data_IF_126544127870
#
_entry.id   IF_126544127870
#
_cell.length_a   1.000
_cell.length_b   1.000
_cell.length_c   1.000
_cell.angle_alpha   90.00
_cell.angle_beta   90.00
_cell.angle_gamma   90.00
#
_symmetry.space_group_name_H-M   'P 1'
#
loop_
_entity.id
_entity.type
_entity.pdbx_description
1 polymer ?
#
# COMPACT_ATOMS: atom_id res chain seq x y z
N UNK A 1 -11.26 9.05 13.03
CA UNK A 1 -10.80 8.50 12.05
C UNK A 1 -9.62 7.46 12.52
N UNK A 2 -8.85 7.68 13.51
CA UNK A 2 -7.88 6.73 13.76
C UNK A 2 -8.66 5.28 14.62
N UNK A 3 -9.62 5.91 15.03
CA UNK A 3 -10.09 4.28 15.88
C UNK A 3 -10.79 3.62 14.31
N UNK A 4 -11.64 4.33 14.00
CA UNK A 4 -12.33 3.33 12.74
C UNK A 4 -11.15 3.22 11.73
N UNK A 5 -10.10 3.29 11.54
CA UNK A 5 -8.93 2.80 10.43
C UNK A 5 -8.46 1.18 11.52
N UNK A 6 -8.15 1.20 12.50
CA UNK A 6 -7.79 0.53 13.46
C UNK A 6 -8.58 -0.56 13.89
N UNK A 7 -9.71 -0.42 14.05
CA UNK A 7 -10.95 -1.33 14.30
C UNK A 7 -11.50 -2.05 13.11
N UNK A 8 -11.25 -1.80 11.10
CA UNK A 8 -11.48 -1.69 10.32
C UNK A 8 -10.41 -3.18 9.97
N UNK A 9 -9.25 -2.31 10.03
CA UNK A 9 -8.03 -3.05 9.49
C UNK A 9 -8.13 -4.23 10.42
N UNK A 10 -8.20 -3.88 11.57
CA UNK A 10 -7.99 -5.49 12.59
C UNK A 10 -9.15 -6.39 12.53
N UNK A 11 -10.66 -6.27 11.72
CA UNK A 11 -11.56 -6.94 11.56
C UNK A 11 -11.32 -7.58 10.43
N UNK A 12 -10.57 -6.70 9.42
CA UNK A 12 -10.20 -7.61 7.99
C UNK A 12 -9.22 -8.87 8.45
N UNK A 13 -8.47 -8.92 9.00
CA UNK A 13 -7.13 -9.84 9.35
C UNK A 13 -8.00 -10.56 10.13
N UNK A 14 -9.01 -10.63 11.46
CA UNK A 14 -9.84 -11.20 11.93
C UNK A 14 -10.61 -12.11 10.83
N UNK A 15 -10.97 -11.78 10.06
CA UNK A 15 -11.98 -12.35 9.22
C UNK A 15 -11.08 -13.24 7.79
N UNK A 16 -9.80 -12.86 7.80
CA UNK A 16 -9.12 -13.75 6.72
C UNK A 16 -8.55 -14.86 7.52
N UNK A 17 -7.74 -14.33 8.93
CA UNK A 17 -7.05 -15.04 9.65
C UNK A 17 -7.79 -16.40 10.33
N UNK A 18 -8.68 -15.83 11.41
CA UNK A 18 -9.06 -16.83 12.35
C UNK A 18 -10.27 -16.93 12.21
N UNK A 19 -11.42 -16.19 11.24
CA UNK A 19 -12.65 -16.62 11.34
C UNK A 19 -12.99 -17.63 10.50
N UNK A 20 -13.39 -18.59 11.00
CA UNK A 20 -14.22 -19.83 9.84
C UNK A 20 -15.36 -19.66 9.54
N UNK A 21 -15.27 -18.80 8.07
CA UNK A 21 -16.47 -18.32 7.71
C UNK A 21 -15.67 -18.68 5.41
N UNK A 22 -16.43 -18.58 5.07
CA UNK A 22 -16.36 -18.32 3.44
C UNK A 22 -14.76 -17.81 3.34
N UNK A 23 -14.87 -16.33 3.74
CA UNK A 23 -13.43 -15.88 3.54
C UNK A 23 -12.18 -16.24 3.50
N UNK A 24 -11.97 -17.35 4.73
CA UNK A 24 -10.90 -18.16 5.38
C UNK A 24 -10.49 -18.91 4.29
N UNK A 25 -12.03 -19.73 3.83
CA UNK A 25 -11.80 -20.84 3.16
C UNK A 25 -11.47 -20.69 1.76
N UNK A 26 -11.68 -19.14 0.80
CA UNK A 26 -11.43 -19.22 -0.05
C UNK A 26 -10.00 -18.70 -0.06
N UNK A 27 -9.31 -18.09 0.97
CA UNK A 27 -7.91 -17.50 0.74
C UNK A 27 -7.03 -18.48 0.50
N UNK A 28 -6.92 -18.39 -0.62
CA UNK A 28 -5.17 -19.23 -1.35
C UNK A 28 -3.98 -18.74 -0.40
N UNK A 29 -3.49 -19.04 0.63
CA UNK A 29 -1.98 -19.39 1.16
C UNK A 29 -0.94 -19.47 0.10
N UNK A 30 -0.90 -20.28 -0.78
CA UNK A 30 0.26 -20.45 -2.18
C UNK A 30 0.75 -19.71 -3.02
N UNK A 31 -0.67 -19.11 -3.31
CA UNK A 31 -0.48 -17.73 -4.19
C UNK A 31 -0.32 -16.50 -3.62
N UNK A 32 -0.34 -16.38 -1.94
CA UNK A 32 0.09 -15.08 -0.80
C UNK A 32 1.04 -15.43 -0.12
N UNK A 33 2.26 -16.00 -1.17
CA UNK A 33 3.87 -16.38 -0.66
C UNK A 33 5.09 -15.07 -0.60
N UNK A 34 4.37 -14.21 -1.03
CA UNK A 34 5.43 -12.85 -0.18
C UNK A 34 6.16 -12.68 1.05
N UNK A 35 7.35 -13.05 1.27
CA UNK A 35 8.01 -13.32 2.48
C UNK A 35 8.28 -11.41 2.79
N UNK A 36 7.09 -10.55 3.08
CA UNK A 36 7.47 -9.34 3.89
C UNK A 36 8.17 -9.33 4.75
N UNK A 37 8.27 -10.55 5.70
CA UNK A 37 9.57 -10.02 6.40
C UNK A 37 10.86 -9.90 6.83
N UNK A 38 10.85 -10.75 5.58
CA UNK A 38 12.82 -10.69 4.95
C UNK A 38 12.96 -9.68 4.23
N UNK A 39 12.03 -9.17 2.97
CA UNK A 39 12.01 -8.49 2.08
C UNK A 39 11.65 -7.06 2.53
N UNK A 40 10.79 -6.62 3.05
CA UNK A 40 10.52 -5.40 3.15
C UNK A 40 10.48 -4.74 4.97
N UNK A 41 10.55 -5.64 5.82
CA UNK A 41 10.81 -4.66 7.60
C UNK A 41 12.36 -4.71 7.70
N UNK A 42 13.50 -5.07 6.98
CA UNK A 42 14.82 -5.06 7.69
C UNK A 42 14.97 -3.63 7.03
N UNK A 43 14.77 -3.33 5.16
CA UNK A 43 14.96 -2.07 4.53
C UNK A 43 13.88 -0.92 5.16
N UNK A 44 13.28 -1.31 5.61
CA UNK A 44 12.45 0.02 6.29
C UNK A 44 13.01 0.32 7.87
N UNK A 45 13.14 -1.12 8.72
CA UNK A 45 14.00 -0.55 9.77
C UNK A 45 14.97 0.09 9.40
N UNK A 46 15.89 -0.52 8.57
CA UNK A 46 17.70 0.43 8.60
C UNK A 46 16.68 1.72 7.93
N UNK A 47 16.22 1.83 7.03
CA UNK A 47 15.96 3.45 6.45
C UNK A 47 15.44 4.88 7.77
N UNK A 48 14.66 3.87 9.01
CA UNK A 48 13.95 4.66 10.12
C UNK A 48 14.94 4.92 10.63
N UNK A 49 15.92 4.06 10.72
CA UNK A 49 17.14 4.51 11.76
C UNK A 49 17.90 5.41 11.41
N UNK A 50 18.15 5.29 9.85
CA UNK A 50 18.95 6.49 9.18
C UNK A 50 18.02 8.34 9.26
N UNK A 51 16.92 7.84 8.72
CA UNK A 51 15.91 9.23 8.10
C UNK A 51 15.23 9.30 10.02
N UNK A 52 14.97 9.19 10.94
CA UNK A 52 14.31 9.58 11.91
C UNK A 52 15.25 10.91 12.43
N UNK A 53 13.67 11.99 12.83
CA UNK A 53 14.33 13.20 13.15
C UNK A 53 14.99 12.98 14.72
N UNK A 54 14.48 12.66 15.37
CA UNK A 54 14.80 12.43 17.11
C UNK A 54 14.30 10.98 17.45
N UNK A 55 15.97 10.53 18.07
CA UNK A 55 15.79 8.81 18.44
C UNK A 55 14.38 8.72 19.50
N UNK A 56 13.59 9.49 19.79
CA UNK A 56 12.31 9.19 20.74
C UNK A 56 11.86 8.16 20.09
N UNK A 57 11.28 7.41 20.86
CA UNK A 57 10.30 6.34 20.51
C UNK A 57 8.77 6.37 19.57
N UNK A 58 8.26 7.44 19.98
CA UNK A 58 7.24 7.53 19.23
C UNK A 58 7.93 8.22 17.88
N UNK A 59 8.51 9.07 17.51
CA UNK A 59 9.10 9.47 16.24
C UNK A 59 10.01 8.65 15.52
N UNK A 60 10.56 7.74 15.99
CA UNK A 60 11.18 6.50 15.63
C UNK A 60 9.97 5.46 14.76
N UNK A 61 8.38 5.12 15.90
CA UNK A 61 7.50 4.96 15.42
C UNK A 61 6.90 5.24 14.62
N UNK A 62 6.59 7.00 14.13
CA UNK A 62 6.02 7.39 13.26
C UNK A 62 6.77 7.48 11.85
N UNK A 63 7.95 7.49 11.94
CA UNK A 63 8.70 6.75 10.84
C UNK A 63 9.19 5.67 9.88
N UNK A 64 9.13 4.70 11.05
CA UNK A 64 8.68 3.48 10.89
C UNK A 64 7.77 2.99 10.00
N UNK A 65 6.13 3.91 10.04
CA UNK A 65 4.96 3.82 10.03
C UNK A 65 4.86 4.15 8.38
N UNK A 66 5.43 5.47 8.54
CA UNK A 66 5.66 6.08 6.72
C UNK A 66 6.36 4.92 6.12
N UNK A 67 7.70 4.57 6.57
CA UNK A 67 8.30 3.31 5.48
C UNK A 67 7.55 2.39 4.83
N UNK A 68 7.08 1.87 6.09
CA UNK A 68 6.09 0.06 6.29
C UNK A 68 4.96 0.98 5.32
N UNK A 69 4.25 1.76 5.38
CA UNK A 69 3.00 2.02 4.75
C UNK A 69 3.49 2.20 2.97
N UNK A 70 4.84 2.73 2.37
CA UNK A 70 4.94 3.18 1.53
C UNK A 70 5.05 1.70 0.61
N UNK A 71 5.41 0.70 1.15
CA UNK A 71 5.46 -0.70 0.41
C UNK A 71 4.56 -1.52 1.28
N UNK A 72 3.58 -1.73 1.96
CA UNK A 72 2.47 -2.70 2.55
C UNK A 72 1.81 -3.18 1.36
N UNK A 73 2.04 -2.60 0.08
CA UNK A 73 0.91 -3.34 -0.89
C UNK A 73 1.33 -4.06 -1.81
N UNK A 74 2.61 -4.31 -1.54
CA UNK A 74 3.46 -5.51 -2.68
C UNK A 74 3.30 -6.70 -2.39
N UNK A 75 2.87 -6.98 -1.26
CA UNK A 75 2.27 -8.30 -1.36
C UNK A 75 1.24 -8.59 -2.11
N UNK A 76 0.28 -8.01 -1.89
CA UNK A 76 -1.19 -7.88 -2.58
C UNK A 76 -0.74 -7.50 -4.00
N UNK A 77 0.12 -6.80 -5.03
CA UNK A 77 0.65 -6.55 -6.39
C UNK A 77 1.80 -7.56 -6.51
N UNK A 78 1.78 -8.67 -5.89
CA UNK A 78 2.08 -9.46 -6.21
C UNK A 78 1.80 -11.29 -6.75
N UNK A 79 0.75 -10.54 -5.58
CA UNK A 79 -0.85 -11.80 -5.53
C UNK A 79 -1.75 -11.75 -6.90
N UNK A 80 -1.85 -10.85 -7.17
CA UNK A 80 -2.38 -9.96 -8.49
C UNK A 80 -1.92 -10.46 -9.60
N UNK A 81 -0.86 -10.18 -9.61
CA UNK A 81 0.22 -10.41 -10.82
C UNK A 81 0.18 -12.05 -11.04
N UNK A 82 0.22 -12.65 -10.00
CA UNK A 82 0.18 -14.73 -10.27
C UNK A 82 -1.04 -14.78 -10.25
N UNK A 83 -2.57 -13.82 -9.84
CA UNK A 83 -3.49 -14.40 -10.28
C UNK A 83 -3.90 -14.25 -11.89
N UNK A 84 -3.45 -13.54 -12.76
CA UNK A 84 -3.71 -12.85 -14.10
C UNK A 84 -4.79 -12.10 -13.81
N UNK A 85 -5.93 -12.83 -13.58
CA UNK A 85 -7.47 -11.90 -13.70
C UNK A 85 -7.67 -11.16 -12.75
N UNK A 86 -7.76 -9.81 -12.55
CA UNK A 86 -7.89 -9.03 -11.27
C UNK A 86 -9.14 -9.09 -11.41
N UNK A 87 -10.09 -9.30 -10.34
CA UNK A 87 -11.89 -9.01 -10.53
C UNK A 87 -11.83 -7.50 -10.38
N UNK A 88 -13.28 -6.71 -10.81
CA UNK A 88 -13.47 -5.28 -10.96
C UNK A 88 -13.54 -4.73 -9.06
N UNK A 89 -13.88 -5.64 -8.42
CA UNK A 89 -14.01 -4.94 -6.78
C UNK A 89 -12.94 -4.79 -6.56
N UNK A 90 -12.02 -5.72 -6.57
CA UNK A 90 -10.16 -5.64 -5.96
C UNK A 90 -9.49 -4.89 -6.71
N UNK A 91 -10.16 -4.27 -7.76
CA UNK A 91 -9.03 -2.90 -8.64
C UNK A 91 -9.63 -2.14 -8.53
N UNK A 92 -10.58 -2.00 -8.44
CA UNK A 92 -11.40 -0.65 -7.94
C UNK A 92 -11.25 -0.31 -6.30
N UNK A 93 -10.73 -0.95 -5.70
CA UNK A 93 -10.03 -1.07 -4.12
C UNK A 93 -8.81 -0.51 -4.24
N UNK A 94 -8.01 -1.51 -5.10
CA UNK A 94 -6.53 -0.89 -5.15
C UNK A 94 -6.43 0.44 -5.86
N UNK A 95 -7.22 0.88 -6.64
CA UNK A 95 -7.54 2.39 -7.38
C UNK A 95 -7.81 3.51 -6.54
N UNK A 96 -8.99 3.06 -5.79
CA UNK A 96 -9.12 4.23 -4.19
C UNK A 96 -8.23 4.13 -3.46
N UNK A 97 -7.55 3.45 -2.86
CA UNK A 97 -5.94 2.96 -2.36
C UNK A 97 -4.76 3.58 -2.64
N UNK A 98 -4.78 3.61 -4.05
CA UNK A 98 -3.71 4.89 -4.48
C UNK A 98 -3.97 5.87 -4.64
N UNK A 99 -5.39 6.12 -5.64
CA UNK A 99 -5.85 7.64 -5.55
C UNK A 99 -5.96 8.65 -4.14
N UNK A 100 -6.03 8.15 -2.95
CA UNK A 100 -5.96 8.34 -1.36
C UNK A 100 -5.07 9.05 -1.00
N UNK A 101 -3.98 8.31 -1.32
CA UNK A 101 -2.29 8.74 -1.47
C UNK A 101 -1.86 10.23 -2.71
N UNK A 102 -2.35 10.16 -3.57
CA UNK A 102 -1.98 10.78 -4.78
C UNK A 102 -2.60 11.90 -4.50
N UNK A 103 -4.21 11.88 -3.80
CA UNK A 103 -4.45 13.58 -2.94
C UNK A 103 -3.61 13.85 -2.08
N UNK A 104 -3.31 12.98 -1.22
CA UNK A 104 -2.37 13.64 -0.34
C UNK A 104 -1.06 13.96 -1.07
N UNK A 105 -0.29 13.81 -1.69
CA UNK A 105 0.98 14.43 -2.61
C UNK A 105 0.64 15.59 -2.89
N UNK A 106 -0.88 15.90 -3.91
CA UNK A 106 -1.71 17.19 -4.11
C UNK A 106 -1.62 17.99 -2.86
N UNK A 107 -1.89 17.81 -1.92
CA UNK A 107 -2.02 18.15 -0.45
C UNK A 107 -0.67 19.02 -0.17
N UNK A 108 0.38 18.16 -0.15
CA UNK A 108 1.50 18.53 0.49
C UNK A 108 2.14 19.69 -0.34
N UNK A 109 2.05 19.68 -1.63
CA UNK A 109 2.47 19.95 -2.79
C UNK A 109 1.90 21.55 -2.57
N UNK A 110 0.27 21.55 -2.35
CA UNK A 110 -0.35 22.94 -2.44
C UNK A 110 0.33 23.81 -0.84
N UNK A 111 0.38 22.73 0.44
CA UNK A 111 0.78 23.09 1.76
C UNK A 111 2.41 23.96 1.64
N UNK A 112 3.16 23.09 0.91
CA UNK A 112 4.39 23.87 0.47
C UNK A 112 4.25 25.63 0.16
N UNK A 113 3.21 25.72 -1.08
CA UNK A 113 3.13 26.87 -1.65
C UNK A 113 2.46 27.66 -1.13
N UNK A 114 1.68 27.16 -0.07
CA UNK A 114 1.00 28.33 0.51
C UNK A 114 1.31 27.97 2.78
N UNK A 115 2.10 27.25 3.17
CA UNK A 115 2.54 27.04 4.45
C UNK A 115 4.04 27.41 4.83
N UNK A 116 4.83 26.77 3.81
CA UNK A 116 6.35 26.09 3.45
C UNK A 116 6.31 24.67 4.17
N UNK A 117 5.65 24.00 4.25
CA UNK A 117 5.56 22.74 4.91
C UNK A 117 6.19 21.64 3.92
N UNK A 118 7.37 21.30 4.70
CA UNK A 118 8.50 20.70 3.91
C UNK A 118 8.34 19.21 5.44
N UNK A 119 8.17 18.21 4.70
CA UNK A 119 8.05 16.94 5.63
C UNK A 119 8.88 15.69 4.48
N UNK A 120 10.57 15.78 4.60
CA UNK A 120 11.06 14.86 3.92
C UNK A 120 10.91 13.26 3.48
N UNK A 121 10.78 12.81 4.54
CA UNK A 121 10.49 11.61 4.89
C UNK A 121 8.78 11.19 4.37
N UNK A 122 7.84 12.21 4.88
CA UNK A 122 6.54 12.46 3.97
C UNK A 122 6.11 11.72 2.74
N UNK A 123 7.07 12.93 2.37
CA UNK A 123 7.03 13.27 0.61
C UNK A 123 7.89 12.03 0.21
N UNK A 124 8.79 11.92 0.46
CA UNK A 124 9.69 10.49 -0.05
C UNK A 124 8.52 8.98 0.19
N UNK A 125 8.25 8.64 1.39
CA UNK A 125 7.47 7.49 1.08
C UNK A 125 6.32 7.50 0.42
N UNK A 126 5.79 8.96 0.24
CA UNK A 126 4.33 9.10 -0.63
C UNK A 126 4.62 9.18 -1.70
N UNK A 127 6.06 9.63 -2.78
CA UNK A 127 6.30 9.10 -3.70
C UNK A 127 6.37 7.84 -4.30
N UNK A 128 7.48 7.24 -3.02
CA UNK A 128 7.36 5.86 -3.22
C UNK A 128 6.14 5.03 -3.72
N UNK A 129 5.22 5.45 -2.73
CA UNK A 129 4.39 4.43 -2.83
C UNK A 129 3.29 5.06 -4.28
N UNK A 130 2.97 5.82 -4.28
CA UNK A 130 2.72 6.44 -5.77
C UNK A 130 3.35 5.51 -7.04
N UNK A 131 4.45 5.62 -6.91
CA UNK A 131 4.96 5.00 -7.64
C UNK A 131 5.29 3.76 -8.09
N UNK A 132 4.93 2.66 -7.16
CA UNK A 132 4.30 1.50 -6.55
C UNK A 132 3.27 1.35 -7.26
N UNK A 133 1.99 1.98 -7.18
CA UNK A 133 0.46 2.09 -7.80
C UNK A 133 0.84 2.28 -9.29
N UNK A 134 1.77 3.12 -10.02
CA UNK A 134 1.36 3.39 -11.23
C UNK A 134 1.89 2.28 -12.02
N UNK A 135 2.24 1.28 -12.37
CA UNK A 135 1.94 0.48 -12.99
C UNK A 135 0.34 0.07 -13.56
N UNK A 136 0.03 -0.68 -11.76
CA UNK A 136 -1.44 -0.58 -11.89
C UNK A 136 -2.02 -0.22 -12.23
N UNK A 137 -2.13 1.63 -12.16
CA UNK A 137 -2.85 2.59 -12.26
C UNK A 137 -3.02 2.44 -14.44
N UNK A 138 -1.78 2.25 -14.76
CA UNK A 138 -1.88 2.09 -16.24
C UNK A 138 -2.90 0.81 -16.86
N UNK A 139 -2.47 -0.09 -16.27
CA UNK A 139 -3.70 -1.29 -16.78
C UNK A 139 -5.00 -0.73 -16.18
N UNK A 140 -5.18 -0.46 -14.85
CA UNK A 140 -6.67 -0.23 -14.63
C UNK A 140 -7.13 0.35 -15.49
N UNK A 141 -6.27 2.03 -15.77
CA UNK A 141 -7.08 3.00 -16.58
C UNK A 141 -7.66 1.73 -18.23
N UNK A 142 -6.83 1.48 -18.88
CA UNK A 142 -6.66 0.83 -20.32
C UNK A 142 -8.03 0.12 -20.02
N UNK A 143 -7.95 -1.10 -19.09
CA UNK A 143 -9.03 -2.24 -18.82
C UNK A 143 -10.55 -1.40 -18.86
N UNK A 144 -10.65 -0.22 -18.11
CA UNK A 144 -11.73 0.70 -18.36
C UNK A 144 -12.25 1.48 -19.25
N UNK A 145 -11.21 1.47 -19.73
CA UNK A 145 -11.22 2.69 -21.41
C UNK A 145 -11.44 1.56 -22.50
N UNK A 146 -11.01 0.10 -22.53
CA UNK A 146 -11.28 -0.46 -23.46
C UNK A 146 -12.56 -1.82 -23.21
N UNK A 147 -13.16 -1.50 -21.82
CA UNK A 147 -13.83 -2.55 -21.33
C UNK A 147 -13.69 -3.96 -21.24
N UNK A 148 -11.75 -4.32 -21.17
CA UNK A 148 -11.58 -5.60 -21.41
C UNK A 148 -11.02 -5.75 -19.98
N UNK A 149 -10.70 -7.13 -19.73
CA UNK A 149 -10.28 -7.73 -18.32
C UNK A 149 -8.91 -7.14 -18.28
N UNK A 150 -8.94 -7.05 -16.52
CA UNK A 150 -7.46 -6.08 -16.14
C UNK A 150 -6.77 -7.45 -15.93
N UNK A 151 -5.69 -7.21 -16.52
CA UNK A 151 -4.41 -7.89 -16.74
C UNK A 151 -3.45 -7.92 -16.68
N UNK A 152 -2.72 -7.98 -15.19
CA UNK A 152 -1.61 -7.75 -14.80
C UNK A 152 -0.33 -8.35 -15.85
N UNK A 153 0.80 -7.67 -15.80
CA UNK A 153 1.57 -8.62 -16.76
C UNK A 153 2.30 -9.02 -15.50
N UNK A 154 3.54 -10.33 -15.75
CA UNK A 154 4.19 -11.07 -15.18
C UNK A 154 5.87 -10.01 -14.95
N UNK A 155 6.31 -9.66 -13.59
CA UNK A 155 6.98 -9.06 -13.22
C UNK A 155 8.25 -10.56 -13.83
N UNK A 156 9.19 -10.52 -14.66
CA UNK A 156 10.16 -11.02 -15.02
C UNK A 156 11.02 -11.81 -14.30
#
# INVERSE_FOLDING_TARGET
>A
MKLVFITLTLHLVYTMKFRRGPVKQTYDAAADNFNYAKWLLPPCFVLTMITTADYSIVEILWTMSIWMESVAILPQLSLLQRQREVENLTSNFVFAMGAYRGFYIINWVYRYFTEGYVNWVGWTGGAIQVALYCDFFYYFAMSKWYGQKLILPMAE
#
